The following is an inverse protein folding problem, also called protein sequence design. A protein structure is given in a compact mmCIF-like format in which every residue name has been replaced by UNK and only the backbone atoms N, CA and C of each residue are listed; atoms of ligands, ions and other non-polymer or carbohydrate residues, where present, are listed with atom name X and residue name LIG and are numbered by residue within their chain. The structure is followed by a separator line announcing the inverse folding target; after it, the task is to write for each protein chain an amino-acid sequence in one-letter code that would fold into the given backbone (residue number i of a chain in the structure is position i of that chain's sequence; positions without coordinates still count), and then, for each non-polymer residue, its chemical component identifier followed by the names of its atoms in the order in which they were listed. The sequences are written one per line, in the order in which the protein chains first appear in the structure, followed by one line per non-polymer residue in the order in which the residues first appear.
data_IF_824274050261
#
_entry.id   IF_824274050261
#
_cell.length_a   1.000
_cell.length_b   1.000
_cell.length_c   1.000
_cell.angle_alpha   90.00
_cell.angle_beta   90.00
_cell.angle_gamma   90.00
#
_symmetry.space_group_name_H-M   'P 1'
#
loop_
_entity.id
_entity.type
_entity.pdbx_description
1 polymer ?
#
# COMPACT_ATOMS: atom_id res chain seq x y z
N UNK A 1 -21.73 4.24 -2.45
CA UNK A 1 -20.62 3.63 -1.64
C UNK A 1 -20.55 2.46 -0.65
N UNK A 2 -20.00 1.50 -1.35
CA UNK A 2 -19.92 0.21 -0.36
C UNK A 2 -18.44 0.18 0.46
N UNK A 3 -19.50 0.38 1.50
CA UNK A 3 -18.81 0.19 3.20
C UNK A 3 -17.99 -1.36 2.99
N UNK A 4 -17.15 -1.56 2.55
CA UNK A 4 -16.54 -3.03 3.16
C UNK A 4 -15.97 -2.73 4.69
N UNK A 5 -17.07 -3.64 5.09
CA UNK A 5 -16.78 -4.23 6.47
C UNK A 5 -15.59 -4.89 6.25
N UNK A 6 -14.30 -4.46 6.41
CA UNK A 6 -12.90 -5.48 6.52
C UNK A 6 -13.04 -5.69 8.14
N UNK A 7 -12.48 -6.86 8.44
CA UNK A 7 -12.57 -6.87 10.68
C UNK A 7 -11.68 -6.38 10.31
N UNK A 8 -10.71 -6.00 11.72
CA UNK A 8 -9.77 -4.84 11.99
C UNK A 8 -8.38 -6.18 12.07
N UNK A 9 -8.55 -7.41 11.92
CA UNK A 9 -7.87 -8.30 11.90
C UNK A 9 -7.10 -8.27 9.99
N UNK A 10 -8.11 -8.52 9.38
CA UNK A 10 -7.90 -8.10 8.00
C UNK A 10 -7.13 -6.71 7.77
N UNK A 11 -7.00 -5.87 8.57
CA UNK A 11 -6.48 -4.77 8.28
C UNK A 11 -5.50 -4.37 9.02
N UNK A 12 -5.26 -4.90 9.48
CA UNK A 12 -3.71 -5.41 10.27
C UNK A 12 -3.05 -6.04 9.46
N UNK A 13 -3.39 -6.79 8.61
CA UNK A 13 -2.26 -8.12 7.66
C UNK A 13 -2.41 -7.20 6.23
N UNK A 14 -2.67 -6.05 6.12
CA UNK A 14 -2.66 -5.44 4.87
C UNK A 14 -1.82 -4.30 5.06
N UNK A 15 -1.88 -3.52 6.12
CA UNK A 15 -0.86 -2.47 6.32
C UNK A 15 0.09 -3.14 7.14
N UNK A 16 0.54 -3.94 8.20
CA UNK A 16 1.75 -4.83 8.50
C UNK A 16 1.69 -6.21 7.71
N UNK A 17 2.39 -5.81 6.75
CA UNK A 17 2.63 -7.26 6.11
C UNK A 17 3.56 -8.16 6.86
N UNK A 18 3.13 -9.37 7.33
CA UNK A 18 3.88 -10.31 8.22
C UNK A 18 5.87 -10.38 7.28
N UNK A 19 6.80 -9.86 7.96
CA UNK A 19 7.95 -9.71 6.96
C UNK A 19 8.90 -8.50 6.45
N UNK A 20 7.83 -7.10 7.15
CA UNK A 20 8.05 -6.08 6.11
C UNK A 20 9.58 -5.82 7.35
N UNK A 21 10.49 -5.45 7.41
CA UNK A 21 11.16 -4.80 8.16
C UNK A 21 10.98 -3.50 9.33
N UNK A 22 11.41 -3.87 10.28
CA UNK A 22 10.73 -2.47 11.49
C UNK A 22 10.98 -0.84 10.74
N UNK A 23 12.16 -0.82 10.20
CA UNK A 23 12.93 0.67 10.06
C UNK A 23 12.19 0.94 8.61
N UNK A 24 11.90 0.28 7.93
CA UNK A 24 10.79 0.34 6.03
C UNK A 24 10.08 0.63 6.89
N UNK A 25 8.66 -0.15 8.10
CA UNK A 25 7.33 0.55 8.10
C UNK A 25 7.13 1.95 8.90
N UNK A 26 8.66 2.25 9.63
CA UNK A 26 8.96 3.35 10.39
C UNK A 26 9.14 4.81 9.32
N UNK A 27 9.53 4.29 7.96
CA UNK A 27 9.74 5.38 7.44
C UNK A 27 8.53 5.38 6.62
N UNK A 28 7.55 4.63 6.47
CA UNK A 28 6.55 4.54 5.59
C UNK A 28 5.54 5.55 6.39
N UNK A 29 5.46 5.04 7.79
CA UNK A 29 4.60 5.80 8.68
C UNK A 29 4.98 7.51 8.64
N UNK A 30 6.07 8.09 8.67
CA UNK A 30 7.05 9.16 8.30
C UNK A 30 6.56 10.03 6.91
N UNK A 31 6.55 9.26 6.13
CA UNK A 31 6.08 9.50 4.95
C UNK A 31 4.60 9.97 5.00
N UNK A 32 3.89 8.90 5.16
CA UNK A 32 2.57 9.59 4.77
C UNK A 32 1.86 10.21 6.05
N UNK A 33 2.66 11.10 7.02
CA UNK A 33 2.67 11.55 7.92
C UNK A 33 2.59 12.91 7.60
N UNK A 34 4.24 13.23 6.74
CA UNK A 34 4.60 14.11 6.18
C UNK A 34 3.46 14.72 4.95
N UNK A 35 2.65 13.83 4.44
CA UNK A 35 1.23 13.97 3.19
C UNK A 35 0.50 14.23 3.99
N UNK A 36 0.05 13.99 5.09
CA UNK A 36 -1.49 14.10 6.01
C UNK A 36 -2.28 12.80 5.62
N UNK A 37 -1.74 11.93 5.25
CA UNK A 37 -2.53 10.71 4.87
C UNK A 37 -2.07 9.25 5.52
N UNK A 38 -3.16 8.64 5.82
CA UNK A 38 -2.88 6.89 6.49
C UNK A 38 -1.65 6.59 5.66
N UNK A 39 -1.23 5.55 6.34
CA UNK A 39 -0.17 4.26 5.78
C UNK A 39 -1.12 3.54 4.86
N UNK A 40 -2.35 3.46 4.73
CA UNK A 40 -3.17 2.86 3.65
C UNK A 40 -3.16 3.75 2.88
N UNK A 41 -3.91 4.83 2.52
CA UNK A 41 -3.72 5.81 1.64
C UNK A 41 -2.53 5.93 1.05
N UNK A 42 -1.43 6.51 1.79
CA UNK A 42 -0.16 6.38 1.07
C UNK A 42 0.32 5.33 -0.18
N UNK A 43 -0.04 3.97 0.39
CA UNK A 43 0.50 3.08 -0.05
C UNK A 43 -0.56 2.82 -1.16
N UNK A 44 -1.81 2.94 -0.83
CA UNK A 44 -2.57 3.10 -2.30
C UNK A 44 -2.86 3.88 -3.49
N UNK A 45 -1.78 4.88 -2.96
CA UNK A 45 -1.53 6.04 -4.38
C UNK A 45 -0.23 5.70 -5.03
N UNK A 46 0.52 5.29 -4.06
CA UNK A 46 2.05 4.10 -4.98
C UNK A 46 1.94 3.02 -5.27
N UNK A 47 1.25 2.41 -4.88
CA UNK A 47 0.54 1.04 -5.64
C UNK A 47 0.51 1.01 -7.22
N UNK A 48 -0.59 1.70 -7.80
CA UNK A 48 -1.04 1.69 -8.96
C UNK A 48 0.00 2.79 -9.38
N UNK A 49 0.75 3.51 -9.52
CA UNK A 49 2.00 4.25 -10.19
C UNK A 49 3.22 3.48 -10.53
N UNK A 50 3.19 2.58 -9.83
CA UNK A 50 4.32 1.50 -9.34
C UNK A 50 4.16 0.39 -10.18
N UNK A 51 3.15 0.19 -10.40
CA UNK A 51 2.27 -1.24 -11.49
C UNK A 51 2.36 -0.92 -12.62
N UNK A 52 1.50 0.08 -12.93
CA UNK A 52 1.90 0.57 -14.30
C UNK A 52 3.07 0.70 -14.98
N UNK A 53 4.07 1.39 -14.02
CA UNK A 53 5.64 1.25 -14.45
C UNK A 53 5.89 0.12 -14.71
N UNK A 54 5.71 -1.22 -14.21
CA UNK A 54 5.93 -2.27 -13.89
C UNK A 54 5.17 -3.18 -15.40
N UNK A 55 4.13 -2.86 -15.89
CA UNK A 55 3.37 -3.50 -16.81
C UNK A 55 4.25 -2.87 -17.97
N UNK A 56 4.16 -1.90 -17.85
CA UNK A 56 5.45 -0.91 -18.85
C UNK A 56 6.57 -1.50 -19.91
N UNK A 57 7.42 -2.03 -18.35
CA UNK A 57 8.55 -2.59 -18.64
C UNK A 57 8.53 -4.22 -18.77
N UNK A 58 6.67 -4.97 -19.11
CA UNK A 58 6.78 -6.40 -19.40
C UNK A 58 7.04 -7.17 -17.91
N UNK A 59 7.48 -6.43 -17.24
CA UNK A 59 7.24 -7.44 -15.48
C UNK A 59 6.19 -7.91 -14.97
N UNK A 60 5.22 -7.08 -15.00
CA UNK A 60 4.01 -7.57 -14.66
C UNK A 60 2.72 -7.82 -16.11
N UNK A 61 2.28 -9.02 -15.64
CA UNK A 61 1.27 -8.74 -16.98
C UNK A 61 -0.26 -7.48 -17.35
N UNK A 62 0.02 -7.09 -18.19
CA UNK A 62 -1.15 -5.99 -18.28
C UNK A 62 -2.87 -6.18 -17.55
N UNK A 63 -2.98 -5.69 -16.83
CA UNK A 63 -4.43 -5.97 -16.39
C UNK A 63 -5.53 -5.75 -17.75
N UNK A 64 -6.28 -6.63 -17.89
CA UNK A 64 -7.36 -6.96 -18.87
C UNK A 64 -8.28 -6.26 -18.78
#
# INVERSE_FOLDING_TARGET
MARLNIPPRIFAFLLEPPGLPRDLMRKIKMAAAHEGKTVKGFLMELAPARIDELERKGILPKSK
#
